data_IF_266313371595
#
_entry.id   IF_266313371595
#
_cell.length_a   1.000
_cell.length_b   1.000
_cell.length_c   1.000
_cell.angle_alpha   90.00
_cell.angle_beta   90.00
_cell.angle_gamma   90.00
#
_symmetry.space_group_name_H-M   'P 1'
#
loop_
_entity.id
_entity.type
_entity.pdbx_description
1 polymer ?
#
# COMPACT_ATOMS: atom_id res chain seq x y z
N UNK A 1 -10.90 -13.14 5.75
CA UNK A 1 -9.73 -12.20 7.04
C UNK A 1 -9.53 -10.76 7.05
N UNK A 2 -9.40 -9.57 8.02
CA UNK A 2 -9.28 -8.51 7.31
C UNK A 2 -7.58 -8.14 6.94
N UNK A 3 -7.82 -7.07 6.02
CA UNK A 3 -6.68 -6.38 6.08
C UNK A 3 -6.51 -5.05 6.80
N UNK A 4 -5.19 -5.43 7.12
CA UNK A 4 -4.72 -4.04 7.86
C UNK A 4 -3.89 -3.04 7.35
N UNK A 5 -4.47 -1.78 7.75
CA UNK A 5 -3.17 -0.43 7.30
C UNK A 5 -2.49 -0.17 8.60
N UNK A 6 -1.39 0.33 8.17
CA UNK A 6 -0.19 0.82 9.46
C UNK A 6 0.74 2.00 8.52
N UNK A 7 1.73 2.64 9.49
CA UNK A 7 2.53 2.98 9.04
C UNK A 7 3.86 2.01 8.96
N UNK A 8 5.08 1.68 8.03
CA UNK A 8 5.93 1.09 8.38
C UNK A 8 6.74 1.03 10.21
N UNK A 9 6.43 2.26 10.47
CA UNK A 9 7.51 2.59 11.89
C UNK A 9 6.24 2.36 13.27
N UNK A 10 5.08 1.71 12.79
CA UNK A 10 4.18 1.34 14.19
C UNK A 10 4.58 0.15 14.31
N UNK A 11 4.36 0.01 15.74
CA UNK A 11 5.01 -1.25 16.25
C UNK A 11 3.84 -2.33 15.79
N UNK A 12 4.78 -3.54 15.78
CA UNK A 12 4.06 -4.78 15.57
C UNK A 12 2.90 -5.10 16.32
N UNK A 13 1.87 -5.66 15.56
CA UNK A 13 0.28 -6.30 16.62
C UNK A 13 0.34 -7.34 16.34
N UNK A 14 -0.40 -7.93 17.59
CA UNK A 14 0.04 -9.57 17.74
C UNK A 14 -0.46 -10.59 15.99
N UNK A 15 -1.37 -9.80 15.75
CA UNK A 15 -2.54 -10.29 14.93
C UNK A 15 -2.34 -9.53 13.75
N UNK A 16 -1.42 -9.11 13.13
CA UNK A 16 -1.12 -8.59 11.84
C UNK A 16 -0.90 -9.37 10.35
N UNK A 17 0.26 -10.56 11.22
CA UNK A 17 0.02 -11.25 9.76
C UNK A 17 1.09 -10.34 8.84
N UNK A 18 1.33 -11.03 7.87
CA UNK A 18 2.20 -10.74 6.68
C UNK A 18 2.34 -9.60 7.00
N UNK A 19 3.53 -8.14 6.95
CA UNK A 19 3.42 -7.00 6.30
C UNK A 19 4.16 -6.58 5.55
N UNK A 20 3.52 -6.30 4.71
CA UNK A 20 4.17 -5.69 3.35
C UNK A 20 4.22 -4.04 2.86
N UNK A 21 5.19 -3.82 2.90
CA UNK A 21 5.69 -2.24 2.46
C UNK A 21 5.21 -2.20 1.17
N UNK A 22 4.09 -1.27 0.86
CA UNK A 22 3.64 -1.04 -0.02
C UNK A 22 3.93 0.28 -0.92
N UNK A 23 5.34 1.13 -0.18
CA UNK A 23 6.09 2.59 -0.80
C UNK A 23 6.57 2.20 -2.08
N UNK A 24 6.64 3.26 -2.90
CA UNK A 24 7.69 3.27 -3.82
C UNK A 24 8.99 2.80 -3.37
N UNK A 25 9.46 3.69 -2.30
CA UNK A 25 11.03 3.78 -2.01
C UNK A 25 10.65 3.13 -0.34
N UNK A 26 12.35 2.50 -0.04
CA UNK A 26 12.84 2.20 1.30
C UNK A 26 13.13 3.24 1.94
N UNK A 27 12.25 3.12 3.54
CA UNK A 27 12.84 4.38 4.05
C UNK A 27 14.50 4.69 4.30
N UNK A 28 14.96 6.24 4.20
CA UNK A 28 16.17 6.27 3.79
C UNK A 28 16.78 5.96 5.32
N UNK A 29 17.97 6.01 5.22
CA UNK A 29 19.10 5.41 6.18
C UNK A 29 18.34 4.67 7.19
N UNK A 30 17.57 3.95 6.53
CA UNK A 30 17.21 2.62 7.94
C UNK A 30 17.75 1.03 7.46
N UNK A 31 18.39 0.70 8.74
CA UNK A 31 19.31 -0.65 8.35
C UNK A 31 18.33 -1.71 8.16
N UNK A 32 19.09 -2.78 7.72
CA UNK A 32 18.31 -3.68 7.74
C UNK A 32 17.77 -4.58 8.39
N UNK A 33 18.57 -4.45 9.59
CA UNK A 33 17.90 -5.09 10.87
C UNK A 33 16.83 -4.84 11.70
N UNK A 34 16.50 -3.06 11.42
CA UNK A 34 15.55 -2.08 12.09
C UNK A 34 14.42 -2.41 10.63
N UNK A 35 14.35 -3.27 9.52
CA UNK A 35 12.47 -3.19 8.55
C UNK A 35 11.62 -3.94 9.90
N UNK A 36 10.53 -3.45 9.49
CA UNK A 36 9.46 -4.20 10.49
C UNK A 36 8.27 -4.66 9.66
N UNK A 37 9.03 -4.57 8.15
CA UNK A 37 7.91 -5.28 6.80
C UNK A 37 8.50 -6.83 6.86
N UNK A 38 7.74 -7.97 6.19
CA UNK A 38 8.30 -9.22 5.81
C UNK A 38 8.68 -9.06 4.11
N UNK A 39 7.65 -8.29 3.72
CA UNK A 39 8.28 -8.06 2.24
C UNK A 39 7.58 -6.72 1.45
N UNK A 40 8.39 -5.88 0.69
CA UNK A 40 8.59 -5.28 0.28
C UNK A 40 8.14 -5.14 -1.51
N UNK A 41 7.00 -4.52 -1.79
CA UNK A 41 6.26 -4.62 -3.07
C UNK A 41 6.37 -3.11 -3.55
N UNK A 42 7.37 -2.62 -3.93
CA UNK A 42 7.18 -1.18 -4.80
C UNK A 42 6.55 -0.90 -5.57
N UNK A 43 5.70 -1.98 -6.51
CA UNK A 43 5.00 -1.64 -8.03
C UNK A 43 3.37 -1.23 -7.05
N UNK A 44 3.46 -1.54 -6.09
CA UNK A 44 2.03 -1.19 -5.44
C UNK A 44 2.24 0.11 -4.47
N UNK A 45 2.93 0.50 -4.77
CA UNK A 45 3.47 1.88 -4.29
C UNK A 45 3.03 2.89 -5.51
N UNK A 46 3.09 4.65 -5.42
CA UNK A 46 2.94 5.43 -6.40
C UNK A 46 3.78 5.78 -7.52
N UNK A 47 3.76 5.64 -8.93
CA UNK A 47 4.66 5.74 -9.61
C UNK A 47 5.65 6.69 -9.41
N UNK A 48 6.82 7.12 -9.75
CA UNK A 48 8.00 8.05 -9.20
C UNK A 48 6.92 9.53 -9.91
N UNK A 49 6.10 9.97 -10.79
CA UNK A 49 5.42 10.93 -11.42
C UNK A 49 4.49 11.21 -10.38
N UNK A 50 4.01 10.18 -9.86
CA UNK A 50 2.78 10.53 -9.14
C UNK A 50 3.04 10.86 -8.08
N UNK A 51 4.14 10.28 -7.60
CA UNK A 51 4.74 10.44 -6.06
C UNK A 51 5.17 12.40 -5.58
N UNK A 52 5.86 12.52 -7.26
CA UNK A 52 6.39 13.98 -7.08
C UNK A 52 5.33 14.88 -7.42
N UNK A 53 4.30 14.20 -8.12
CA UNK A 53 3.42 15.79 -7.96
C UNK A 53 2.43 15.52 -6.47
N UNK A 54 2.17 14.35 -6.22
CA UNK A 54 1.48 14.18 -4.19
C UNK A 54 2.42 15.01 -3.68
N UNK A 55 3.50 14.98 -3.10
CA UNK A 55 4.47 15.46 -2.63
C UNK A 55 4.81 17.11 -3.17
N UNK A 56 4.30 17.35 -3.87
CA UNK A 56 5.00 19.22 -4.26
C UNK A 56 6.27 19.13 -4.97
N UNK A 57 6.54 18.16 -5.45
CA UNK A 57 8.13 18.28 -5.91
C UNK A 57 8.56 18.69 -6.90
N UNK A 58 7.28 18.91 -7.75
CA UNK A 58 7.09 19.93 -8.92
C UNK A 58 5.54 20.74 -9.29
N UNK A 59 5.87 22.08 -9.03
CA UNK A 59 4.40 22.61 -8.69
C UNK A 59 4.07 22.85 -7.37
N UNK A 60 2.79 22.93 -6.83
CA UNK A 60 1.81 22.97 -6.05
C UNK A 60 1.25 21.47 -5.55
N UNK A 61 1.57 20.27 -6.10
CA UNK A 61 1.27 18.86 -5.48
C UNK A 61 -0.02 19.02 -6.67
N UNK A 62 -0.77 18.12 -6.35
CA UNK A 62 -2.27 17.63 -6.98
C UNK A 62 -3.11 17.07 -5.67
N UNK A 63 -4.44 17.44 -6.08
CA UNK A 63 -5.66 17.19 -5.05
C UNK A 63 -5.90 15.75 -4.58
N UNK A 64 -6.34 15.36 -3.65
CA UNK A 64 -6.64 14.24 -3.47
C UNK A 64 -7.40 13.24 -4.43
N UNK A 65 -8.23 14.24 -4.87
CA UNK A 65 -8.92 13.14 -6.42
C UNK A 65 -8.38 13.33 -7.29
N UNK A 66 -7.56 13.97 -7.33
CA UNK A 66 -6.64 13.99 -8.78
C UNK A 66 -5.95 12.47 -8.56
N UNK A 67 -5.35 12.42 -7.16
CA UNK A 67 -3.90 11.39 -7.00
C UNK A 67 -4.87 10.20 -6.69
N UNK A 68 -6.35 10.25 -6.16
CA UNK A 68 -7.30 9.00 -6.41
C UNK A 68 -6.77 8.08 -7.89
N UNK A 69 -7.81 9.07 -8.80
CA UNK A 69 -7.43 8.68 -10.20
C UNK A 69 -6.79 7.99 -10.23
N UNK A 70 -5.66 9.01 -10.54
CA UNK A 70 -3.99 8.38 -10.79
C UNK A 70 -3.63 6.85 -10.43
N UNK A 71 -3.56 6.80 -9.54
CA UNK A 71 -3.47 5.79 -8.35
C UNK A 71 -3.90 4.35 -9.15
N UNK A 72 -5.30 4.78 -9.19
CA UNK A 72 -6.21 3.42 -9.71
C UNK A 72 -5.89 3.61 -11.11
N UNK A 73 -5.70 4.40 -11.79
CA UNK A 73 -5.39 3.78 -13.19
C UNK A 73 -3.74 2.84 -12.93
N UNK A 74 -2.80 3.20 -12.27
CA UNK A 74 -1.60 2.85 -12.01
C UNK A 74 -1.83 1.43 -11.84
N UNK A 75 -2.40 1.42 -10.46
CA UNK A 75 -2.76 -0.11 -10.24
C UNK A 75 -4.05 -1.04 -11.26
N UNK A 76 -4.41 -0.70 -12.14
CA UNK A 76 -4.75 -1.10 -13.22
C UNK A 76 -3.64 -1.99 -13.97
N UNK A 77 -2.43 -1.69 -14.03
CA UNK A 77 -1.10 -2.73 -14.27
C UNK A 77 -0.46 -3.77 -13.33
N UNK A 78 -1.47 -4.22 -12.48
CA UNK A 78 -0.84 -4.38 -11.22
C UNK A 78 -1.50 -5.20 -10.75
N UNK A 79 -2.64 -6.09 -11.73
CA UNK A 79 -3.56 -6.59 -11.16
C UNK A 79 -3.43 -7.42 -10.80
N UNK A 80 -1.95 -8.72 -11.43
CA UNK A 80 -1.56 -9.89 -11.01
C UNK A 80 -0.99 -9.55 -9.56
N UNK A 81 -0.24 -8.60 -8.82
CA UNK A 81 0.19 -8.98 -8.04
C UNK A 81 -0.90 -8.41 -6.47
N UNK A 82 -2.07 -7.45 -6.81
CA UNK A 82 -3.46 -7.46 -6.15
C UNK A 82 -4.15 -8.76 -6.39
N UNK A 83 -3.94 -9.84 -6.91
CA UNK A 83 -4.62 -10.93 -7.12
C UNK A 83 -4.08 -11.61 -6.21
N UNK A 84 -2.79 -12.03 -6.33
CA UNK A 84 -1.98 -12.40 -5.47
C UNK A 84 -1.85 -12.19 -3.66
N UNK A 85 -2.16 -11.31 -3.58
CA UNK A 85 -2.80 -10.60 -2.20
C UNK A 85 -4.47 -11.20 -1.88
N UNK A 86 -4.73 -10.95 -2.70
CA UNK A 86 -6.31 -11.28 -2.67
C UNK A 86 -6.50 -12.91 -2.45
N UNK A 87 -5.66 -13.75 -2.89
CA UNK A 87 -5.61 -15.13 -2.47
C UNK A 87 -5.00 -15.17 -1.28
N UNK A 88 -3.94 -14.69 -0.88
CA UNK A 88 -3.39 -15.05 0.39
C UNK A 88 -4.48 -14.54 1.43
N UNK A 89 -5.76 -13.27 0.77
CA UNK A 89 -6.57 -12.89 2.24
C UNK A 89 -7.41 -14.02 1.93
N UNK A 90 -8.20 -14.78 0.66
CA UNK A 90 -9.58 -16.10 0.71
C UNK A 90 -8.43 -17.27 1.51
N UNK A 91 -7.61 -16.89 1.26
CA UNK A 91 -6.54 -18.69 2.18
C UNK A 91 -6.70 -18.09 3.68
N UNK A 92 -7.48 -17.36 3.84
CA UNK A 92 -7.10 -16.90 5.78
C UNK A 92 -6.42 -16.43 6.06
N UNK A 93 -5.07 -16.05 5.42
CA UNK A 93 -3.69 -14.91 5.67
C UNK A 93 -4.80 -13.46 5.86
N UNK A 94 -3.77 -13.15 7.11
CA UNK A 94 -3.92 -11.66 7.77
C UNK A 94 -2.76 -10.74 6.91
N UNK A 95 -3.01 -10.03 6.25
CA UNK A 95 -2.27 -8.92 5.41
C UNK A 95 -2.66 -7.40 6.53
N UNK A 96 -0.94 -7.00 6.40
CA UNK A 96 -1.21 -5.61 7.16
C UNK A 96 0.10 -4.89 5.86
N UNK A 97 -1.00 -4.16 5.14
CA UNK A 97 0.24 -2.85 4.29
C UNK A 97 0.80 -1.58 5.21
N UNK A 98 1.70 -1.77 4.60
CA UNK A 98 2.61 -0.42 5.47
C UNK A 98 2.70 0.67 4.53
N UNK A 99 2.93 1.81 5.12
CA UNK A 99 3.01 2.99 4.09
C UNK A 99 4.50 4.20 4.68
N UNK A 100 4.46 4.96 4.37
CA UNK A 100 5.55 5.84 4.83
C UNK A 100 4.64 6.49 6.50
N UNK A 101 6.38 6.76 7.22
CA UNK A 101 5.77 7.55 8.35
C UNK A 101 5.05 8.87 8.33
N UNK A 102 5.57 9.21 7.00
CA UNK A 102 4.44 10.72 6.46
C UNK A 102 3.32 10.66 6.86
N UNK A 103 2.94 9.68 6.24
CA UNK A 103 1.13 8.75 6.02
C UNK A 103 0.34 8.70 6.88
N UNK A 104 0.45 10.02 7.92
CA UNK A 104 -0.33 10.16 9.06
C UNK A 104 -2.26 10.40 9.15
N UNK A 105 -2.24 10.25 7.60
CA UNK A 105 -3.97 10.05 7.54
C UNK A 105 -4.33 9.19 6.43
N UNK A 106 -4.53 7.87 6.85
CA UNK A 106 -5.51 6.97 6.81
C UNK A 106 -6.37 7.10 5.69
N UNK A 107 -7.31 8.01 5.73
CA UNK A 107 -8.60 8.27 4.73
C UNK A 107 -7.52 9.02 3.53
N UNK A 108 -6.55 9.53 3.37
CA UNK A 108 -5.64 10.10 2.64
C UNK A 108 -4.73 9.43 2.40
N UNK A 109 -4.43 8.24 1.78
CA UNK A 109 -3.34 7.13 1.82
C UNK A 109 -3.23 5.57 0.76
N UNK A 110 -2.55 6.45 -0.18
CA UNK A 110 -2.46 5.05 -1.51
C UNK A 110 -2.95 3.44 -0.32
N UNK A 111 -2.29 3.21 0.72
CA UNK A 111 -2.44 1.80 1.37
C UNK A 111 -3.85 2.06 1.75
N UNK A 112 -4.87 2.78 1.98
CA UNK A 112 -6.45 2.79 1.84
C UNK A 112 -7.09 2.20 0.93
N UNK A 113 -6.43 2.82 -0.45
CA UNK A 113 -7.02 2.57 -1.69
C UNK A 113 -6.56 1.32 -2.03
N UNK A 114 -5.51 0.57 -1.86
CA UNK A 114 -5.05 -0.74 -2.11
C UNK A 114 -5.34 -1.65 -1.48
N UNK A 115 -6.10 -1.02 0.08
CA UNK A 115 -6.92 -2.23 0.50
C UNK A 115 -8.09 -2.37 -0.21
N UNK A 116 -8.90 -1.43 -0.89
CA UNK A 116 -10.30 -1.31 -1.23
C UNK A 116 -10.16 -2.09 -2.75
N UNK A 117 -9.14 -1.84 -3.22
CA UNK A 117 -8.86 -2.74 -4.62
C UNK A 117 -8.73 -4.39 -4.30
N UNK A 118 -7.73 -4.68 -3.26
CA UNK A 118 -7.48 -6.15 -2.90
C UNK A 118 -9.03 -6.81 -2.35
N UNK A 119 -9.84 -6.21 -1.61
CA UNK A 119 -11.13 -6.17 -1.10
C UNK A 119 -12.16 -6.37 -2.68
N UNK A 120 -11.93 -5.85 -3.26
CA UNK A 120 -13.02 -6.20 -4.26
C UNK A 120 -11.95 -7.24 -5.17
N UNK A 121 -10.77 -7.58 -4.73
CA UNK A 121 -10.19 -8.62 -5.79
C UNK A 121 -11.06 -10.09 -5.11
N UNK A 122 -11.14 -10.17 -3.90
CA UNK A 122 -11.49 -10.88 -2.70
C UNK A 122 -12.73 -11.44 -3.19
N UNK A 123 -13.63 -10.33 -3.08
CA UNK A 123 -14.82 -10.46 -3.42
C UNK A 123 -15.06 -10.95 -4.86
N UNK A 124 -14.91 -10.35 -5.78
CA UNK A 124 -14.69 -10.81 -7.42
C UNK A 124 -14.39 -12.41 -7.65
N UNK A 125 -13.50 -13.02 -6.77
CA UNK A 125 -12.82 -14.14 -6.95
C UNK A 125 -13.42 -15.32 -5.70
N UNK A 126 -14.52 -14.43 -4.99
CA UNK A 126 -15.12 -15.71 -4.24
C UNK A 126 -16.57 -16.30 -4.23
N UNK A 127 -16.81 -15.96 -5.85
CA UNK A 127 -18.81 -16.17 -6.35
C UNK A 127 -18.00 -17.38 -7.35
#
# INVERSE_FOLDING_TARGET
MPIHTRRWDDPPGKDEGLRILVTRYRPRGLPKAAETWDLWMPQLGPSKELHAAAYGKVGLGISWQTYLARYRVEMQQQTAAIGELANREQAGETITLLCSSQCDRESRCHRSILKELIERAVNAGGE
#
